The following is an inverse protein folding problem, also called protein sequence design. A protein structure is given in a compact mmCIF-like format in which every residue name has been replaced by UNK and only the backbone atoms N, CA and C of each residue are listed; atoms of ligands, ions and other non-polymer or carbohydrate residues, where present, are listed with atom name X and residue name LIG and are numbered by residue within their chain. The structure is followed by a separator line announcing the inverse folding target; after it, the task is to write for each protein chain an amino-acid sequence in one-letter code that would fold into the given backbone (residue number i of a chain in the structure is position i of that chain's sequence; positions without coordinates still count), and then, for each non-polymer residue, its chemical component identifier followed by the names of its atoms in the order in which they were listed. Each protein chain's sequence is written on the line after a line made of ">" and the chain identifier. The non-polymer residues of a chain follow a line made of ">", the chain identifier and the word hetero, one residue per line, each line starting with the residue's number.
data_IF_198651891456
#
_entry.id   IF_198651891456
#
_cell.length_a   1.000
_cell.length_b   1.000
_cell.length_c   1.000
_cell.angle_alpha   90.00
_cell.angle_beta   90.00
_cell.angle_gamma   90.00
#
_symmetry.space_group_name_H-M   'P 1'
#
loop_
_entity.id
_entity.type
_entity.pdbx_description
1 polymer ?
#
# COMPACT_ATOMS: atom_id res chain seq x y z
N UNK A 1 -18.32 -12.80 -28.46
CA UNK A 1 -19.17 -12.14 -27.36
C UNK A 1 -19.03 -10.54 -27.29
N UNK A 2 -17.88 -9.49 -28.00
CA UNK A 2 -18.56 -8.60 -28.29
C UNK A 2 -18.94 -7.82 -29.11
N UNK A 3 -20.07 -8.79 -29.83
CA UNK A 3 -20.84 -8.30 -30.66
C UNK A 3 -22.23 -7.62 -29.98
N UNK A 4 -22.18 -7.93 -28.72
CA UNK A 4 -23.86 -7.51 -27.91
C UNK A 4 -23.65 -6.29 -27.38
N UNK A 5 -22.54 -5.63 -27.42
CA UNK A 5 -22.38 -4.49 -26.78
C UNK A 5 -22.82 -3.19 -27.29
N UNK A 6 -23.02 -2.33 -26.45
CA UNK A 6 -23.76 -1.28 -27.76
C UNK A 6 -22.18 -0.10 -28.00
N UNK A 7 -22.18 1.06 -28.98
CA UNK A 7 -21.07 1.42 -29.27
C UNK A 7 -20.63 2.23 -28.26
N UNK A 8 -19.40 2.16 -27.88
CA UNK A 8 -18.01 2.28 -26.99
C UNK A 8 -18.31 2.03 -25.84
N UNK A 9 -18.62 0.93 -25.31
CA UNK A 9 -18.53 -0.17 -24.21
C UNK A 9 -17.53 -0.98 -24.60
N UNK A 10 -16.34 -1.08 -23.14
CA UNK A 10 -15.24 -1.77 -23.23
C UNK A 10 -15.56 -3.09 -22.38
N UNK A 11 -15.25 -4.01 -22.33
CA UNK A 11 -15.06 -5.52 -21.79
C UNK A 11 -14.02 -5.62 -21.25
N UNK A 12 -13.72 -5.28 -19.38
CA UNK A 12 -12.37 -5.53 -18.93
C UNK A 12 -12.87 -6.36 -18.04
N UNK A 13 -12.18 -7.79 -18.48
CA UNK A 13 -11.57 -9.01 -17.76
C UNK A 13 -11.35 -8.91 -16.51
N UNK A 14 -12.12 -9.63 -15.56
CA UNK A 14 -11.65 -9.47 -14.26
C UNK A 14 -11.06 -10.37 -13.37
N UNK A 15 -10.05 -11.23 -13.00
CA UNK A 15 -10.13 -11.91 -12.16
C UNK A 15 -9.34 -11.70 -10.57
N UNK A 16 -10.63 -12.50 -9.70
CA UNK A 16 -10.55 -12.65 -8.41
C UNK A 16 -9.61 -13.94 -7.96
N UNK A 17 -8.61 -13.92 -7.18
CA UNK A 17 -8.42 -14.60 -6.25
C UNK A 17 -8.11 -14.37 -4.74
N UNK A 18 -8.00 -15.65 -4.13
CA UNK A 18 -7.49 -15.34 -2.55
C UNK A 18 -7.11 -16.66 -2.07
N UNK A 19 -6.31 -16.63 -0.90
CA UNK A 19 -5.77 -17.77 -0.54
C UNK A 19 -5.15 -17.26 0.92
N UNK A 20 -5.16 -17.99 1.82
CA UNK A 20 -5.42 -18.44 3.53
C UNK A 20 -4.08 -17.56 3.42
N UNK A 21 -4.00 -16.30 3.70
CA UNK A 21 -2.74 -16.20 5.18
C UNK A 21 -2.87 -16.62 6.33
N UNK A 22 -1.99 -17.03 7.18
CA UNK A 22 -1.63 -16.81 8.40
C UNK A 22 -1.26 -15.73 8.75
N UNK A 23 -1.15 -15.10 9.87
CA UNK A 23 -0.51 -14.04 10.15
C UNK A 23 -0.03 -14.57 11.41
N UNK A 24 1.02 -14.24 11.66
CA UNK A 24 2.49 -14.95 12.53
C UNK A 24 2.70 -14.20 13.71
N UNK A 25 2.76 -15.05 14.61
CA UNK A 25 3.28 -14.83 15.80
C UNK A 25 2.77 -13.83 17.24
N UNK A 26 1.84 -12.96 16.95
CA UNK A 26 1.76 -12.03 18.15
C UNK A 26 0.43 -11.82 19.09
N UNK A 27 -0.31 -12.26 18.72
CA UNK A 27 -1.93 -12.66 18.93
C UNK A 27 -2.85 -13.48 18.00
N UNK A 28 -2.79 -14.83 18.79
CA UNK A 28 -3.96 -16.15 18.46
C UNK A 28 -4.25 -15.98 16.81
N UNK A 29 -4.74 -17.01 16.66
CA UNK A 29 -4.49 -17.62 15.20
C UNK A 29 -5.59 -17.68 14.32
N UNK A 30 -5.27 -16.56 14.11
CA UNK A 30 -6.52 -15.43 12.84
C UNK A 30 -5.84 -15.69 11.56
N UNK A 31 -6.70 -16.31 11.34
CA UNK A 31 -6.22 -16.67 9.68
C UNK A 31 -7.09 -15.21 9.24
N UNK A 32 -6.69 -14.52 7.95
CA UNK A 32 -6.97 -13.57 7.27
C UNK A 32 -6.81 -14.16 5.14
N UNK A 33 -7.78 -13.53 4.98
CA UNK A 33 -7.96 -13.73 3.78
C UNK A 33 -7.59 -12.32 2.35
N UNK A 34 -6.27 -12.21 2.15
CA UNK A 34 -6.29 -11.42 1.28
C UNK A 34 -7.11 -11.78 0.07
N UNK A 35 -7.43 -10.52 -0.56
CA UNK A 35 -7.96 -10.30 -2.16
C UNK A 35 -6.97 -9.81 -2.79
N UNK A 36 -6.51 -10.72 -4.01
CA UNK A 36 -6.02 -10.51 -5.32
C UNK A 36 -6.72 -10.48 -6.19
N UNK A 37 -6.83 -9.21 -7.00
CA UNK A 37 -7.82 -8.56 -8.13
C UNK A 37 -6.58 -8.11 -9.17
N UNK A 38 -7.24 -8.69 -10.56
CA UNK A 38 -6.51 -7.89 -11.40
C UNK A 38 -7.84 -7.70 -12.72
N UNK A 39 -7.27 -6.43 -13.14
CA UNK A 39 -8.10 -5.53 -14.17
C UNK A 39 -7.73 -5.80 -15.57
N UNK A 40 -7.76 -6.77 -16.65
CA UNK A 40 -7.58 -6.41 -18.17
C UNK A 40 -7.83 -5.53 -18.45
N UNK A 41 -6.89 -4.72 -19.23
CA UNK A 41 -7.06 -2.91 -20.00
C UNK A 41 -6.20 -3.31 -21.18
N UNK A 42 -7.01 -3.21 -22.41
CA UNK A 42 -6.71 -3.04 -23.48
C UNK A 42 -5.57 -1.84 -23.85
N UNK A 43 -4.00 -2.37 -24.16
CA UNK A 43 -3.07 -1.24 -24.19
C UNK A 43 -2.06 -1.56 -26.15
N UNK A 44 -2.32 -0.43 -26.16
CA UNK A 44 -1.43 -0.57 -27.75
C UNK A 44 0.07 -0.15 -27.32
N UNK A 45 0.46 -1.48 -27.90
CA UNK A 45 2.30 -1.67 -28.10
C UNK A 45 2.75 -0.42 -29.14
N UNK A 46 3.76 -0.15 -29.49
CA UNK A 46 4.73 0.78 -29.83
C UNK A 46 4.91 -0.39 -31.49
N UNK A 47 4.33 -1.07 -31.23
CA UNK A 47 4.66 -2.04 -33.13
C UNK A 47 2.97 -1.71 -33.20
N UNK A 48 2.17 -1.20 -33.06
CA UNK A 48 0.87 -1.19 -33.27
C UNK A 48 -0.13 -2.43 -32.97
N UNK A 49 0.47 -3.42 -32.26
CA UNK A 49 -0.42 -4.41 -31.40
C UNK A 49 -1.30 -4.02 -30.34
N UNK A 50 -2.74 -4.51 -30.34
CA UNK A 50 -3.28 -4.38 -29.14
C UNK A 50 -2.96 -5.64 -28.21
N UNK A 51 -2.49 -5.45 -26.88
CA UNK A 51 -2.64 -6.53 -25.89
C UNK A 51 -3.29 -6.15 -24.78
N UNK A 52 -4.27 -7.32 -24.22
CA UNK A 52 -4.84 -7.26 -22.80
C UNK A 52 -3.86 -7.31 -21.71
N UNK A 53 -3.61 -6.65 -20.94
CA UNK A 53 -2.41 -5.90 -20.07
C UNK A 53 -3.19 -6.31 -18.78
N UNK A 54 -2.57 -7.29 -17.48
CA UNK A 54 -3.92 -7.55 -16.44
C UNK A 54 -2.81 -6.54 -15.16
N UNK A 55 -3.29 -5.90 -14.51
CA UNK A 55 -2.61 -5.01 -13.43
C UNK A 55 -3.08 -5.60 -12.67
N UNK A 56 -2.21 -6.41 -11.29
CA UNK A 56 -2.46 -7.21 -9.86
C UNK A 56 -2.35 -6.18 -9.19
N UNK A 57 -3.93 -5.89 -8.45
CA UNK A 57 -4.09 -5.09 -7.30
C UNK A 57 -4.12 -5.98 -6.05
N UNK A 58 -3.52 -5.80 -4.89
CA UNK A 58 -3.35 -7.12 -4.01
C UNK A 58 -4.12 -5.79 -2.78
N UNK A 59 -4.93 -6.32 -2.00
CA UNK A 59 -5.27 -6.51 -0.56
C UNK A 59 -4.63 -6.87 0.55
N UNK A 60 -4.22 -6.64 1.74
CA UNK A 60 -3.79 -7.74 2.71
C UNK A 60 -4.05 -7.10 4.09
N UNK A 61 -4.11 -7.88 4.69
CA UNK A 61 -4.00 -7.07 6.31
C UNK A 61 -2.99 -7.50 7.26
N UNK A 62 -2.25 -6.55 7.31
CA UNK A 62 -0.64 -6.67 7.98
C UNK A 62 -0.73 -6.22 9.16
N UNK A 63 -0.34 -7.22 9.83
CA UNK A 63 0.32 -6.97 11.20
C UNK A 63 1.30 -5.18 11.66
N UNK A 64 1.33 -5.02 12.50
CA UNK A 64 2.63 -3.83 12.96
C UNK A 64 3.91 -4.10 12.21
N UNK A 65 4.90 -5.09 12.39
CA UNK A 65 6.11 -5.11 12.26
C UNK A 65 5.89 -4.96 10.67
N UNK A 66 4.78 -5.88 9.67
CA UNK A 66 4.98 -5.98 8.68
C UNK A 66 4.26 -4.42 7.85
N UNK A 67 3.66 -3.92 8.52
CA UNK A 67 3.33 -2.48 7.92
C UNK A 67 4.52 -1.62 8.15
N UNK A 68 5.38 -1.62 9.09
CA UNK A 68 6.32 -0.64 9.07
C UNK A 68 7.25 -1.27 7.66
N UNK A 69 7.90 -2.85 7.55
CA UNK A 69 8.47 -3.21 6.68
C UNK A 69 7.78 -2.38 5.23
N UNK A 70 6.86 -2.90 5.01
CA UNK A 70 5.87 -2.42 3.45
C UNK A 70 5.92 -1.07 3.17
N UNK A 71 5.91 -0.20 4.36
CA UNK A 71 6.25 1.26 4.33
C UNK A 71 7.29 1.82 4.79
N UNK A 72 8.40 0.54 4.57
CA UNK A 72 9.76 1.24 4.69
C UNK A 72 10.03 2.13 6.17
N UNK A 73 8.88 2.06 7.37
CA UNK A 73 8.76 3.32 8.73
C UNK A 73 9.80 2.69 9.59
N UNK A 74 10.69 2.84 10.61
CA UNK A 74 11.00 2.49 12.00
C UNK A 74 9.98 1.89 12.54
N UNK A 75 10.26 0.33 13.02
CA UNK A 75 9.36 -0.40 13.81
C UNK A 75 8.91 0.16 15.06
N UNK A 76 10.24 1.17 15.04
CA UNK A 76 9.54 2.34 16.93
C UNK A 76 8.01 3.09 16.47
N UNK A 77 7.86 3.66 15.44
CA UNK A 77 6.50 4.46 14.77
C UNK A 77 5.79 3.98 13.59
N UNK A 78 4.43 4.18 13.94
CA UNK A 78 3.30 4.34 13.50
C UNK A 78 3.59 4.43 11.98
N UNK A 79 3.35 3.92 10.73
CA UNK A 79 3.56 3.92 9.76
C UNK A 79 2.18 5.22 9.26
N UNK A 80 0.73 4.90 9.85
CA UNK A 80 -0.30 5.90 9.62
C UNK A 80 -0.54 7.05 10.23
N UNK A 81 0.45 7.21 11.56
CA UNK A 81 -0.18 8.47 12.64
C UNK A 81 1.66 8.80 12.79
N UNK A 82 1.37 10.07 13.79
CA UNK A 82 2.47 10.55 14.16
C UNK A 82 2.82 10.11 15.46
N UNK A 83 2.22 8.95 15.79
CA UNK A 83 2.37 8.42 17.15
C UNK A 83 3.90 7.64 17.11
N UNK A 84 4.52 8.33 18.49
CA UNK A 84 5.77 7.32 19.08
C UNK A 84 5.82 6.39 19.40
N UNK A 85 6.66 5.05 19.99
CA UNK A 85 6.76 4.27 20.28
C UNK A 85 5.82 4.00 21.94
N UNK A 86 5.80 4.79 22.85
CA UNK A 86 5.46 4.67 23.86
C UNK A 86 4.23 4.97 24.20
N UNK A 87 3.56 5.27 23.50
CA UNK A 87 2.36 5.85 23.12
C UNK A 87 0.59 4.61 22.34
N UNK A 88 1.37 4.00 21.59
CA UNK A 88 1.22 2.64 20.77
C UNK A 88 0.00 1.79 21.60
N UNK A 89 -0.75 1.43 21.05
CA UNK A 89 -1.93 0.95 21.41
C UNK A 89 -2.94 1.24 22.27
N UNK A 90 -2.98 2.36 22.54
CA UNK A 90 -4.15 3.40 23.59
C UNK A 90 -4.99 4.07 22.74
N UNK A 91 -6.28 3.80 23.23
CA UNK A 91 -7.01 4.53 22.19
C UNK A 91 -7.00 6.38 22.62
N UNK A 92 -5.98 6.83 21.96
CA UNK A 92 -5.37 8.44 21.28
C UNK A 92 -6.03 8.70 19.76
N UNK A 93 -7.09 9.70 19.82
CA UNK A 93 -6.66 10.71 18.69
C UNK A 93 -4.96 10.90 18.60
N UNK A 94 -5.02 10.73 17.22
CA UNK A 94 -3.69 11.47 16.65
C UNK A 94 -3.67 11.66 15.18
N UNK A 95 -2.86 12.33 15.15
CA UNK A 95 -2.73 13.51 13.89
C UNK A 95 -2.09 12.23 12.80
N UNK A 96 -3.28 11.95 11.78
CA UNK A 96 -2.99 11.06 10.49
C UNK A 96 -1.61 11.81 9.69
N UNK A 97 -0.68 10.50 9.46
CA UNK A 97 0.74 11.49 9.04
C UNK A 97 0.23 11.90 7.48
N UNK A 98 0.52 13.29 7.48
CA UNK A 98 0.33 14.34 5.99
C UNK A 98 1.35 14.04 4.92
N UNK A 99 0.84 13.66 3.82
CA UNK A 99 2.28 13.15 2.57
C UNK A 99 3.17 14.37 2.15
N UNK A 100 2.00 16.05 2.08
CA UNK A 100 2.82 17.26 1.79
C UNK A 100 4.45 17.43 2.51
N UNK A 101 4.38 17.69 3.99
CA UNK A 101 5.38 17.54 4.65
C UNK A 101 6.58 16.49 4.47
N UNK A 102 5.86 15.57 4.29
CA UNK A 102 7.11 14.36 4.49
C UNK A 102 7.33 14.21 3.56
N UNK A 103 7.58 14.82 2.03
CA UNK A 103 8.07 15.01 0.67
C UNK A 103 8.92 15.78 0.89
N UNK A 104 8.76 16.43 1.87
CA UNK A 104 9.82 18.03 1.62
C UNK A 104 10.88 17.38 2.14
N UNK A 105 10.35 16.97 4.02
CA UNK A 105 11.40 16.21 4.96
C UNK A 105 12.28 15.42 4.13
N UNK A 106 12.00 14.54 2.92
CA UNK A 106 12.48 13.44 2.28
C UNK A 106 13.32 14.05 1.43
N UNK A 107 13.26 14.88 0.72
CA UNK A 107 13.74 15.55 -0.31
C UNK A 107 15.18 17.06 0.55
N UNK A 108 14.87 17.27 1.57
CA UNK A 108 16.03 17.70 2.38
C UNK A 108 16.93 16.56 2.74
N UNK A 109 16.20 15.45 3.22
CA UNK A 109 17.43 14.04 3.67
C UNK A 109 17.93 13.86 2.25
N UNK A 110 17.40 13.49 1.25
CA UNK A 110 17.78 13.24 -0.14
C UNK A 110 19.43 14.29 -0.53
N UNK A 111 19.09 15.60 -0.24
CA UNK A 111 19.99 16.65 -0.51
C UNK A 111 20.92 16.66 0.64
N UNK A 112 21.03 15.77 1.35
CA UNK A 112 22.37 15.52 2.50
C UNK A 112 21.82 16.48 3.69
N UNK A 113 20.88 17.29 4.04
CA UNK A 113 20.69 17.75 5.09
C UNK A 113 20.02 16.61 5.99
N UNK A 114 19.89 16.52 7.31
CA UNK A 114 19.48 15.74 8.24
C UNK A 114 18.62 17.26 9.13
N UNK A 115 17.31 16.97 8.55
CA UNK A 115 16.18 17.70 9.34
C UNK A 115 16.42 16.91 10.85
N UNK A 116 16.00 17.63 11.61
CA UNK A 116 15.61 16.94 13.09
C UNK A 116 14.00 16.44 13.03
N UNK A 117 12.96 17.03 12.01
CA UNK A 117 12.08 16.52 12.19
C UNK A 117 11.88 14.91 11.16
N UNK A 118 12.99 14.75 11.31
CA UNK A 118 13.16 12.96 10.35
C UNK A 118 12.73 12.13 11.70
N UNK A 119 13.72 12.56 13.11
CA UNK A 119 13.65 11.68 13.95
C UNK A 119 12.19 12.20 14.96
N UNK A 120 11.53 13.25 14.59
CA UNK A 120 10.29 13.48 15.13
C UNK A 120 8.87 12.60 14.54
N UNK A 121 9.41 11.55 13.32
CA UNK A 121 8.56 11.32 11.97
C UNK A 121 9.32 9.79 12.34
N UNK A 122 10.26 9.20 12.93
CA UNK A 122 10.60 8.04 12.83
C UNK A 122 10.80 7.54 11.66
N UNK A 123 12.25 8.34 10.80
CA UNK A 123 12.12 7.95 9.39
C UNK A 123 14.03 7.68 9.29
N UNK A 124 14.00 7.80 10.46
CA UNK A 124 16.24 7.56 10.48
C UNK A 124 16.61 6.26 10.18
#
# INVERSE_FOLDING_TARGET
>A
MQKVLPDGATIAPIILASDKTLLSQFQGDKSVWPVYMSIGVDMVCADSWIWCVYLILVAYVADFPEQCLVSCCEENHCPKCIVGANKQGYVLDSVMRDPEPMKDILQRRKNGQHPPELEENGLT
#
